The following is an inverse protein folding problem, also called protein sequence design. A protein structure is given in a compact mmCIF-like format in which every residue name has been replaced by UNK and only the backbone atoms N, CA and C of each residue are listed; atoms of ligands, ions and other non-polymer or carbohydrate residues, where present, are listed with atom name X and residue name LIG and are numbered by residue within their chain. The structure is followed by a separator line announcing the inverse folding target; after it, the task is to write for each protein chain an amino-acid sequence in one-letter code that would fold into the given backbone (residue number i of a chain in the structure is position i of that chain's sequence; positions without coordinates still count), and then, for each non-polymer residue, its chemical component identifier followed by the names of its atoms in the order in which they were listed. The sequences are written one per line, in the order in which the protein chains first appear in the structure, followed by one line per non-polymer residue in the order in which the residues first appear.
data_IF_041833211394
#
_entry.id   IF_041833211394
#
_cell.length_a   1.000
_cell.length_b   1.000
_cell.length_c   1.000
_cell.angle_alpha   90.00
_cell.angle_beta   90.00
_cell.angle_gamma   90.00
#
_symmetry.space_group_name_H-M   'P 1'
#
loop_
_entity.id
_entity.type
_entity.pdbx_description
1 polymer ?
#
# COMPACT_ATOMS: atom_id res chain seq x y z
N UNK A 1 -14.92 13.05 -7.08
CA UNK A 1 -14.79 13.02 -8.22
C UNK A 1 -15.74 13.69 -8.91
N UNK A 2 -15.36 14.83 -10.39
CA UNK A 2 -16.04 15.60 -11.21
C UNK A 2 -15.15 15.74 -12.76
N UNK A 3 -16.03 16.23 -13.79
CA UNK A 3 -15.67 16.01 -14.75
C UNK A 3 -15.09 17.59 -15.30
N UNK A 4 -13.72 17.94 -15.33
CA UNK A 4 -13.50 19.60 -15.95
C UNK A 4 -13.80 19.48 -17.56
N UNK A 5 -14.16 20.92 -17.40
CA UNK A 5 -14.45 21.12 -19.32
C UNK A 5 -15.55 19.74 -20.25
N UNK A 6 -15.72 18.90 -19.39
CA UNK A 6 -16.52 17.42 -19.84
C UNK A 6 -15.80 16.39 -20.25
N UNK A 7 -14.31 16.46 -20.40
CA UNK A 7 -13.69 15.06 -20.89
C UNK A 7 -12.18 14.57 -19.67
N UNK A 8 -12.16 15.98 -19.00
CA UNK A 8 -11.11 15.95 -17.46
C UNK A 8 -11.44 14.83 -16.68
N UNK A 9 -11.15 13.77 -16.02
CA UNK A 9 -11.93 13.08 -14.35
C UNK A 9 -10.74 13.64 -13.79
N UNK A 10 -11.40 14.30 -12.87
CA UNK A 10 -10.87 14.38 -11.66
C UNK A 10 -11.21 14.03 -10.65
N UNK A 11 -10.24 13.59 -9.40
CA UNK A 11 -10.22 12.77 -8.50
C UNK A 11 -9.50 13.47 -7.30
N UNK A 12 -9.71 14.44 -6.01
CA UNK A 12 -9.00 15.04 -5.06
C UNK A 12 -9.42 13.96 -4.00
N UNK A 13 -8.11 14.18 -3.16
CA UNK A 13 -8.23 13.57 -1.71
C UNK A 13 -8.31 11.80 -2.14
N UNK A 14 -7.75 11.57 -3.06
CA UNK A 14 -7.62 10.34 -3.72
C UNK A 14 -7.69 9.03 -2.13
N UNK A 15 -8.51 8.31 -2.09
CA UNK A 15 -8.66 7.09 -1.25
C UNK A 15 -8.52 5.89 -2.40
N UNK A 16 -8.08 4.68 -1.43
CA UNK A 16 -7.77 3.42 -1.71
C UNK A 16 -9.10 2.67 -2.73
N UNK A 17 -10.29 3.31 -2.14
CA UNK A 17 -11.18 2.96 -3.21
C UNK A 17 -11.51 3.50 -4.47
N UNK A 18 -10.75 4.47 -4.51
CA UNK A 18 -10.82 4.95 -6.07
C UNK A 18 -10.17 4.40 -6.80
N UNK A 19 -9.03 3.62 -6.35
CA UNK A 19 -8.45 2.05 -7.11
C UNK A 19 -9.17 1.72 -8.33
N UNK A 20 -8.79 0.92 -9.27
CA UNK A 20 -9.54 0.73 -10.16
C UNK A 20 -9.63 0.99 -11.83
N UNK A 21 -9.84 0.15 -12.87
CA UNK A 21 -10.59 0.54 -14.30
C UNK A 21 -11.13 1.39 -14.68
N UNK A 22 -10.52 2.86 -14.79
CA UNK A 22 -11.34 3.81 -15.89
C UNK A 22 -11.29 4.09 -17.04
N UNK A 23 -12.68 4.07 -18.05
CA UNK A 23 -12.88 4.10 -19.26
C UNK A 23 -13.00 5.27 -19.61
N UNK A 24 -12.18 6.04 -20.73
CA UNK A 24 -12.93 6.89 -21.21
C UNK A 24 -13.73 6.87 -23.20
N UNK A 25 -14.81 6.61 -22.92
CA UNK A 25 -15.87 6.45 -23.93
C UNK A 25 -15.94 8.07 -24.91
N UNK A 26 -16.32 7.47 -25.88
CA UNK A 26 -16.97 8.28 -26.91
C UNK A 26 -17.77 7.43 -27.89
N UNK A 27 -18.71 8.20 -26.95
CA UNK A 27 -20.49 7.88 -28.08
C UNK A 27 -20.48 8.32 -29.83
N UNK A 28 -20.07 7.26 -30.38
CA UNK A 28 -20.93 7.65 -32.16
C UNK A 28 -21.31 6.17 -32.12
N UNK A 29 -21.32 5.89 -33.59
CA UNK A 29 -22.33 4.94 -34.16
C UNK A 29 -21.18 3.30 -33.79
N UNK A 30 -20.12 3.10 -33.55
CA UNK A 30 -19.56 2.81 -32.96
C UNK A 30 -18.34 3.01 -32.05
N UNK A 31 -18.73 2.75 -30.46
CA UNK A 31 -17.71 3.29 -29.19
C UNK A 31 -16.41 3.26 -29.55
N UNK A 32 -15.89 4.34 -28.87
CA UNK A 32 -14.21 4.51 -29.35
C UNK A 32 -14.07 4.43 -28.04
N UNK A 33 -13.20 3.80 -27.28
CA UNK A 33 -12.75 3.45 -25.82
C UNK A 33 -11.17 3.82 -25.48
N UNK A 34 -10.69 4.66 -24.46
CA UNK A 34 -9.50 4.19 -23.66
C UNK A 34 -9.45 3.75 -22.30
N UNK A 35 -8.84 3.07 -22.19
CA UNK A 35 -8.70 2.26 -20.32
C UNK A 35 -7.03 2.32 -19.96
N UNK A 36 -7.86 2.86 -18.68
CA UNK A 36 -6.35 3.36 -18.04
C UNK A 36 -6.88 2.81 -16.87
N UNK A 37 -6.00 2.07 -15.89
CA UNK A 37 -5.68 1.30 -14.52
C UNK A 37 -5.15 2.59 -13.52
N UNK A 38 -5.81 2.93 -12.84
CA UNK A 38 -5.20 3.75 -11.51
C UNK A 38 -5.04 2.93 -10.42
N UNK A 39 -3.81 3.01 -10.32
CA UNK A 39 -3.30 2.56 -8.80
C UNK A 39 -3.52 3.62 -7.45
N UNK A 40 -3.89 3.34 -6.39
CA UNK A 40 -3.59 4.07 -5.78
C UNK A 40 -2.78 3.63 -4.10
N UNK A 41 -1.60 4.52 -3.56
CA UNK A 41 -0.34 4.10 -3.26
C UNK A 41 -1.02 4.21 -1.64
N UNK A 42 -0.39 3.66 -0.87
CA UNK A 42 -0.51 3.57 0.52
C UNK A 42 0.31 3.81 1.24
N UNK A 43 0.82 4.61 2.10
CA UNK A 43 2.34 4.55 2.85
C UNK A 43 2.28 3.01 3.97
N UNK A 44 3.36 3.06 4.09
CA UNK A 44 3.25 1.42 5.42
C UNK A 44 2.87 2.18 6.65
N UNK A 45 2.05 1.21 7.25
CA UNK A 45 1.74 1.51 8.37
C UNK A 45 1.77 -0.03 9.14
N UNK A 46 2.39 0.22 10.63
CA UNK A 46 2.94 -1.00 11.35
C UNK A 46 1.49 -1.13 12.49
N UNK A 47 1.07 -2.58 12.43
CA UNK A 47 0.11 -2.09 13.22
C UNK A 47 0.29 -3.45 14.29
N UNK A 48 1.58 -4.13 14.40
CA UNK A 48 2.06 -4.99 15.03
C UNK A 48 3.33 -5.35 15.30
N UNK A 49 3.65 -5.19 16.16
CA UNK A 49 5.20 -5.57 16.39
C UNK A 49 5.33 -6.15 18.26
N UNK A 50 6.18 -7.43 17.76
CA UNK A 50 6.25 -8.16 19.19
C UNK A 50 6.19 -7.65 20.40
N UNK A 51 5.37 -7.71 21.15
CA UNK A 51 5.90 -7.19 22.60
C UNK A 51 5.50 -5.31 23.06
N UNK A 52 4.97 -4.48 21.88
CA UNK A 52 4.96 -3.43 21.83
C UNK A 52 6.52 -2.82 22.06
N UNK A 53 7.70 -3.46 21.88
CA UNK A 53 9.17 -2.84 21.59
C UNK A 53 10.13 -3.67 22.48
N UNK A 54 9.58 -4.30 24.15
CA UNK A 54 10.37 -4.51 24.40
C UNK A 54 10.17 -6.71 24.82
N UNK A 55 10.70 -6.99 25.09
CA UNK A 55 10.62 -8.65 25.36
C UNK A 55 12.01 -8.85 25.81
N UNK A 56 11.91 -9.68 27.05
CA UNK A 56 12.50 -10.43 27.50
C UNK A 56 12.55 -11.98 27.43
N UNK A 57 13.74 -12.21 27.17
CA UNK A 57 13.90 -13.94 27.56
C UNK A 57 15.12 -14.99 27.79
N UNK A 58 14.94 -15.87 28.56
CA UNK A 58 16.19 -16.41 29.17
C UNK A 58 17.02 -16.63 27.93
N UNK A 59 18.25 -16.62 28.27
CA UNK A 59 19.45 -16.85 27.73
C UNK A 59 19.49 -18.15 26.80
N UNK A 60 19.97 -18.72 26.09
CA UNK A 60 19.43 -20.27 25.11
C UNK A 60 17.79 -20.36 24.87
N UNK A 61 17.16 -19.56 25.05
CA UNK A 61 15.62 -19.66 24.41
C UNK A 61 15.57 -19.02 23.25
N UNK A 62 14.61 -19.83 22.33
CA UNK A 62 14.51 -19.19 20.72
C UNK A 62 13.66 -18.00 21.69
N UNK A 63 13.74 -17.01 20.23
CA UNK A 63 12.70 -16.05 20.33
C UNK A 63 12.27 -15.78 18.88
N UNK A 64 11.35 -15.63 18.67
CA UNK A 64 10.31 -15.15 17.29
C UNK A 64 9.94 -13.40 17.50
N UNK A 65 10.51 -12.94 16.28
CA UNK A 65 9.84 -11.73 16.03
C UNK A 65 9.41 -11.15 15.11
N UNK A 66 7.61 -10.70 15.40
CA UNK A 66 7.10 -10.86 14.03
C UNK A 66 6.69 -9.24 14.16
N UNK A 67 6.43 -8.53 12.61
CA UNK A 67 5.95 -7.67 12.34
C UNK A 67 5.15 -7.19 11.34
N UNK A 68 3.74 -7.12 11.70
CA UNK A 68 2.89 -6.74 10.75
C UNK A 68 2.61 -5.56 10.01
N UNK A 69 2.57 -4.68 9.10
CA UNK A 69 2.62 -4.11 8.53
C UNK A 69 1.84 -3.90 6.50
N UNK A 70 1.33 -2.78 6.72
CA UNK A 70 0.61 -2.84 5.73
C UNK A 70 0.41 -1.83 4.76
N UNK A 71 0.57 -1.81 3.61
CA UNK A 71 0.76 -0.69 2.38
C UNK A 71 0.50 -0.95 0.92
N UNK A 72 0.69 -0.09 0.18
CA UNK A 72 0.52 -0.58 -1.35
C UNK A 72 1.58 0.26 -1.90
N UNK A 73 2.92 -0.23 -2.64
CA UNK A 73 2.92 -1.68 -2.13
C UNK A 73 3.11 -2.05 -0.60
N UNK A 74 2.84 -3.83 -0.99
CA UNK A 74 3.51 -4.47 0.47
C UNK A 74 4.87 -3.77 0.81
N UNK A 75 4.89 -3.08 2.08
CA UNK A 75 6.43 -3.28 2.30
C UNK A 75 7.05 -4.19 2.89
N UNK A 76 8.72 -3.92 2.51
CA UNK A 76 9.67 -4.75 2.80
C UNK A 76 9.83 -4.76 4.56
N UNK A 77 9.93 -5.55 5.22
CA UNK A 77 10.22 -5.90 6.61
C UNK A 77 11.28 -6.28 6.95
N UNK A 78 12.65 -5.30 7.38
CA UNK A 78 14.29 -6.00 7.89
C UNK A 78 13.90 -5.77 9.12
N UNK A 79 14.81 -6.45 9.98
CA UNK A 79 15.34 -6.30 11.42
C UNK A 79 16.59 -6.19 11.51
N UNK A 80 16.98 -5.18 12.20
CA UNK A 80 18.66 -5.18 12.77
C UNK A 80 18.43 -4.77 14.41
N UNK A 81 20.08 -5.08 14.56
CA UNK A 81 20.27 -5.13 15.85
C UNK A 81 21.24 -3.92 16.31
N UNK A 82 20.78 -2.57 16.86
CA UNK A 82 21.66 -1.51 17.25
C UNK A 82 23.12 -1.26 16.23
N UNK A 83 22.78 -1.00 14.59
CA UNK A 83 23.73 -1.25 13.72
C UNK A 83 23.82 -2.29 13.19
N UNK A 84 23.65 -3.25 12.80
CA UNK A 84 24.15 -4.59 12.30
C UNK A 84 22.52 -5.46 12.03
N UNK A 85 22.71 -6.24 10.74
CA UNK A 85 21.79 -6.58 10.05
C UNK A 85 21.68 -8.01 11.68
N UNK A 86 20.24 -8.80 11.61
CA UNK A 86 20.11 -9.93 12.48
C UNK A 86 20.31 -11.20 11.46
N UNK A 87 21.83 -11.58 12.05
CA UNK A 87 21.87 -12.86 11.27
C UNK A 87 21.05 -14.00 11.28
N UNK A 88 21.06 -14.66 9.84
CA UNK A 88 19.44 -15.38 9.45
C UNK A 88 19.21 -16.72 10.42
#
# INVERSE_FOLDING_TARGET
MHLINGYTLQIKDSVPQDAGVYVCQIATLNPLEITHTVDILVPPVIHHVTSGGSLQVKKGMPVYLECFASGNPVPNITWTRKNNVLPN
#
